data_IF_722551277260
#
_entry.id   IF_722551277260
#
_cell.length_a   1.000
_cell.length_b   1.000
_cell.length_c   1.000
_cell.angle_alpha   90.00
_cell.angle_beta   90.00
_cell.angle_gamma   90.00
#
_symmetry.space_group_name_H-M   'P 1'
#
loop_
_entity.id
_entity.type
_entity.pdbx_description
1 polymer ?
#
# COMPACT_ATOMS: atom_id res chain seq x y z
N UNK A 1 10.48 -7.69 20.58
CA UNK A 1 11.46 -8.74 19.74
C UNK A 1 10.60 -9.00 18.55
N UNK A 2 10.76 -9.25 17.40
CA UNK A 2 9.49 -10.11 15.84
C UNK A 2 9.75 -11.02 16.51
N UNK A 3 8.90 -11.62 15.40
CA UNK A 3 8.75 -13.32 15.47
C UNK A 3 10.25 -13.69 14.22
N UNK A 4 10.63 -14.63 15.08
CA UNK A 4 11.70 -15.50 14.16
C UNK A 4 11.37 -15.53 12.53
N UNK A 5 9.67 -16.10 12.28
CA UNK A 5 9.31 -16.33 11.11
C UNK A 5 8.76 -15.18 10.13
N UNK A 6 8.70 -13.54 11.24
CA UNK A 6 8.40 -12.53 10.05
C UNK A 6 10.11 -11.64 10.08
N UNK A 7 10.84 -11.97 10.60
CA UNK A 7 12.23 -11.64 10.26
C UNK A 7 13.12 -12.39 9.44
N UNK A 8 12.23 -13.89 9.15
CA UNK A 8 12.28 -14.50 7.58
C UNK A 8 11.90 -13.58 6.64
N UNK A 9 10.29 -12.98 6.12
CA UNK A 9 9.75 -12.85 5.06
C UNK A 9 10.35 -10.80 5.29
N UNK A 10 10.71 -10.47 6.06
CA UNK A 10 11.01 -9.38 6.37
C UNK A 10 12.84 -9.10 5.84
N UNK A 11 13.70 -10.32 5.61
CA UNK A 11 14.92 -10.34 4.92
C UNK A 11 14.25 -11.13 3.88
N UNK A 12 13.50 -11.34 3.01
CA UNK A 12 13.34 -11.61 1.86
C UNK A 12 12.87 -10.34 0.61
N UNK A 13 12.02 -9.61 1.36
CA UNK A 13 11.63 -8.56 0.79
C UNK A 13 12.41 -7.55 0.65
N UNK A 14 13.25 -7.35 1.50
CA UNK A 14 14.40 -6.54 1.50
C UNK A 14 15.33 -6.86 0.21
N UNK A 15 15.38 -8.04 0.17
CA UNK A 15 16.94 -8.92 -0.64
C UNK A 15 15.61 -8.79 -2.25
N UNK A 16 14.32 -8.53 -2.65
CA UNK A 16 13.82 -8.87 -3.69
C UNK A 16 13.67 -7.10 -4.27
N UNK A 17 13.13 -6.44 -3.56
CA UNK A 17 12.92 -5.67 -4.00
C UNK A 17 14.15 -4.24 -3.93
N UNK A 18 13.99 -3.43 -4.66
CA UNK A 18 15.28 -2.61 -5.37
C UNK A 18 15.02 -1.03 -4.79
N UNK A 19 13.17 -1.14 -4.80
CA UNK A 19 13.12 0.48 -4.22
C UNK A 19 11.65 -0.08 -3.19
N UNK A 20 11.58 0.80 -2.20
CA UNK A 20 11.14 0.38 -1.16
C UNK A 20 10.12 1.75 -0.78
N UNK A 21 8.75 2.26 -0.97
CA UNK A 21 7.87 2.87 -0.35
C UNK A 21 7.22 2.88 0.64
N UNK A 22 6.39 4.29 1.38
CA UNK A 22 5.47 3.87 2.50
C UNK A 22 4.91 5.36 1.97
N UNK A 23 3.29 4.91 2.53
CA UNK A 23 2.46 5.60 2.61
C UNK A 23 2.41 7.10 3.52
N UNK A 24 1.63 8.19 3.63
CA UNK A 24 1.47 8.80 4.80
C UNK A 24 0.43 8.16 5.55
N UNK A 25 -0.54 7.39 5.42
CA UNK A 25 -1.06 6.30 6.28
C UNK A 25 -0.53 5.18 7.09
N UNK A 26 0.82 4.75 6.75
CA UNK A 26 1.29 3.65 7.34
C UNK A 26 3.07 4.56 8.37
N UNK A 27 3.27 5.82 7.66
CA UNK A 27 4.15 6.44 8.29
C UNK A 27 4.26 7.56 9.59
N UNK A 28 2.32 7.54 9.64
CA UNK A 28 1.39 8.29 10.86
C UNK A 28 1.14 6.99 11.10
N UNK A 29 1.18 5.55 11.21
CA UNK A 29 0.52 4.93 12.00
C UNK A 29 1.53 4.34 13.76
N UNK A 30 1.38 4.34 14.61
CA UNK A 30 1.24 4.42 15.97
C UNK A 30 2.54 2.88 15.91
N UNK A 31 2.63 2.05 15.16
CA UNK A 31 3.32 0.94 14.68
C UNK A 31 4.59 1.42 14.23
N UNK A 32 4.82 2.50 13.87
CA UNK A 32 6.18 2.82 13.08
C UNK A 32 7.55 2.53 13.78
N UNK A 33 7.05 3.05 14.98
CA UNK A 33 8.31 2.91 16.22
C UNK A 33 8.84 1.66 16.45
N UNK A 34 7.94 0.62 16.56
CA UNK A 34 8.18 -0.48 16.25
C UNK A 34 8.71 -1.89 15.25
N UNK A 35 8.47 -1.04 14.17
CA UNK A 35 8.79 -1.36 13.38
C UNK A 35 10.23 -1.17 12.83
N UNK A 36 10.79 0.38 13.37
CA UNK A 36 11.99 0.82 13.06
C UNK A 36 12.94 0.41 13.99
N UNK A 37 12.31 0.29 15.37
CA UNK A 37 13.00 -0.91 16.46
C UNK A 37 13.33 -2.32 15.71
N UNK A 38 12.17 -2.66 15.85
CA UNK A 38 12.10 -4.51 14.90
C UNK A 38 13.12 -4.56 13.95
N UNK A 39 13.03 -3.86 13.20
CA UNK A 39 14.34 -3.90 11.96
C UNK A 39 14.71 -2.93 10.99
N UNK A 40 15.29 -1.62 11.43
CA UNK A 40 16.29 -0.86 11.23
C UNK A 40 18.12 -1.46 10.65
N UNK A 41 18.08 -2.66 11.48
CA UNK A 41 19.43 -2.78 11.46
C UNK A 41 19.44 -4.17 10.23
N UNK A 42 18.45 -4.69 9.20
CA UNK A 42 18.19 -5.55 8.17
C UNK A 42 18.29 -4.29 7.36
N UNK A 43 17.62 -3.49 6.79
CA UNK A 43 17.54 -2.55 6.00
C UNK A 43 18.78 -1.93 5.97
N UNK A 44 19.88 -1.65 7.12
CA UNK A 44 20.60 -0.87 6.70
C UNK A 44 21.90 -2.27 6.10
N UNK A 45 21.74 -3.61 6.76
CA UNK A 45 22.45 -4.69 6.23
C UNK A 45 22.33 -4.90 4.77
N UNK A 46 20.87 -4.43 3.98
CA UNK A 46 20.88 -5.28 3.12
C UNK A 46 21.15 -3.88 2.08
N UNK A 47 21.73 -2.62 2.39
CA UNK A 47 21.68 -1.36 1.91
C UNK A 47 20.36 -0.74 0.90
N UNK A 48 19.48 -0.97 2.30
CA UNK A 48 18.01 -0.76 1.76
C UNK A 48 17.34 0.56 2.28
N UNK A 49 16.74 1.58 2.17
CA UNK A 49 15.92 3.18 2.50
C UNK A 49 14.78 2.33 2.20
N UNK A 50 14.05 3.52 2.99
CA UNK A 50 12.29 3.44 2.89
C UNK A 50 12.43 5.06 2.01
N UNK A 51 12.04 5.23 0.82
CA UNK A 51 11.68 5.83 -0.23
C UNK A 51 9.98 6.65 0.51
N UNK A 52 10.49 8.04 1.00
CA UNK A 52 9.75 9.25 1.14
C UNK A 52 9.31 9.86 -0.16
N UNK A 53 8.50 10.05 -1.21
CA UNK A 53 7.99 10.62 -2.05
C UNK A 53 7.67 12.20 -1.62
N UNK A 54 7.92 12.91 -2.85
CA UNK A 54 7.60 14.10 -2.67
C UNK A 54 6.36 14.89 -1.91
N UNK A 55 5.33 14.08 -2.51
CA UNK A 55 3.60 14.44 -1.87
C UNK A 55 3.32 13.31 -0.75
N UNK A 56 4.01 12.42 -0.64
CA UNK A 56 3.68 11.74 0.94
C UNK A 56 4.54 12.74 1.89
N UNK A 57 5.96 13.01 1.60
CA UNK A 57 6.23 14.79 2.65
C UNK A 57 5.17 16.17 2.16
N UNK A 58 5.17 16.54 1.44
CA UNK A 58 3.95 17.55 0.96
C UNK A 58 2.46 17.23 2.29
N UNK A 59 2.54 16.10 2.29
CA UNK A 59 1.24 15.83 2.71
C UNK A 59 1.38 15.35 4.35
N UNK A 60 2.13 15.16 4.80
CA UNK A 60 2.59 15.68 6.19
C UNK A 60 2.60 17.01 6.40
N UNK A 61 3.62 17.82 6.06
CA UNK A 61 3.26 19.53 5.88
C UNK A 61 1.84 19.96 5.49
N UNK A 62 0.93 19.52 5.08
CA UNK A 62 -0.08 20.13 4.83
C UNK A 62 -1.34 19.54 5.90
N UNK A 63 -1.12 18.34 6.44
CA UNK A 63 -1.53 18.31 8.00
C UNK A 63 -0.69 18.67 8.90
N UNK A 64 0.51 19.47 9.34
CA UNK A 64 1.04 20.26 10.30
C UNK A 64 -0.59 21.04 10.50
N UNK A 65 -1.47 21.95 9.49
CA UNK A 65 -2.60 22.50 10.52
C UNK A 65 -2.74 22.06 11.37
N UNK A 66 -3.30 23.52 12.42
CA UNK A 66 -3.70 23.56 13.45
C UNK A 66 -4.74 23.30 13.79
N UNK A 67 -5.62 23.14 12.58
CA UNK A 67 -7.25 22.82 12.25
C UNK A 67 -6.94 21.25 11.94
N UNK A 68 -5.98 20.55 12.13
CA UNK A 68 -5.85 19.22 11.35
C UNK A 68 -6.24 18.60 13.29
N UNK A 69 -6.73 17.66 13.25
CA UNK A 69 -6.92 16.26 13.98
C UNK A 69 -5.63 15.21 13.97
N UNK A 70 -5.27 15.43 13.04
CA UNK A 70 -4.05 14.39 12.89
C UNK A 70 -2.54 15.01 13.34
N UNK A 71 -2.34 16.56 13.41
CA UNK A 71 -1.25 17.03 13.40
C UNK A 71 -0.20 16.68 14.64
N UNK A 72 -0.62 16.14 15.65
CA UNK A 72 0.43 15.21 15.97
C UNK A 72 1.06 14.02 15.67
N UNK A 73 0.38 13.31 15.09
CA UNK A 73 0.56 12.38 14.01
C UNK A 73 1.85 12.80 13.13
N UNK A 74 1.27 13.51 12.27
CA UNK A 74 2.12 14.19 11.14
C UNK A 74 3.33 14.99 12.07
N UNK A 75 3.41 15.68 12.42
CA UNK A 75 4.51 16.21 13.63
C UNK A 75 5.18 14.79 13.91
N UNK A 76 5.08 13.53 14.59
CA UNK A 76 5.86 12.00 14.97
C UNK A 76 6.30 11.88 13.89
N UNK A 77 5.28 11.65 12.53
CA UNK A 77 6.07 11.14 11.39
C UNK A 77 6.96 11.95 10.72
N UNK A 78 7.28 12.81 10.84
CA UNK A 78 8.48 14.07 10.44
C UNK A 78 9.62 13.50 11.50
N UNK A 79 8.95 13.55 12.70
CA UNK A 79 10.34 13.26 13.59
C UNK A 79 11.34 11.98 13.63
N UNK A 80 10.44 11.26 13.32
CA UNK A 80 10.81 9.83 12.63
C UNK A 80 12.05 10.05 11.44
N UNK A 81 11.78 10.76 10.52
CA UNK A 81 12.14 10.69 9.32
C UNK A 81 13.20 11.29 9.66
N UNK A 82 13.51 12.52 10.65
CA UNK A 82 15.13 13.42 10.85
C UNK A 82 15.86 12.63 11.60
N UNK A 83 15.25 11.96 12.24
CA UNK A 83 15.78 11.09 13.36
C UNK A 83 16.29 9.85 12.81
N UNK A 84 15.78 9.52 11.52
CA UNK A 84 16.66 8.12 10.96
C UNK A 84 17.07 8.74 9.62
N UNK A 85 17.67 9.13 9.25
CA UNK A 85 18.30 9.64 7.97
C UNK A 85 19.43 8.38 6.83
N UNK A 86 19.78 7.56 7.49
CA UNK A 86 20.20 6.23 7.37
C UNK A 86 18.84 5.04 7.00
N UNK A 87 17.76 5.10 7.64
CA UNK A 87 17.32 4.56 7.09
C UNK A 87 15.87 4.81 5.87
N UNK A 88 15.53 6.34 6.02
CA UNK A 88 15.21 7.01 4.83
C UNK A 88 15.72 7.64 4.40
N UNK A 89 14.87 7.58 2.65
CA UNK A 89 15.15 8.43 1.59
C UNK A 89 14.65 9.49 0.91
N UNK A 90 14.62 10.88 1.40
CA UNK A 90 13.16 12.01 1.01
C UNK A 90 13.73 12.24 -0.45
N UNK A 91 12.86 11.88 -1.05
CA UNK A 91 12.73 12.69 -2.53
C UNK A 91 12.15 14.19 -2.55
N UNK A 92 13.21 15.12 -3.01
CA UNK A 92 13.10 16.70 -2.75
C UNK A 92 12.57 17.24 -1.63
N UNK A 93 13.15 17.50 -0.47
CA UNK A 93 12.35 18.20 0.54
C UNK A 93 11.80 19.38 0.95
N UNK A 94 12.10 20.16 -0.13
CA UNK A 94 11.86 21.62 -0.63
C UNK A 94 10.13 21.42 -0.81
N UNK A 95 9.69 21.40 -0.08
CA UNK A 95 7.80 22.25 0.03
C UNK A 95 7.69 23.67 -0.48
N UNK A 96 6.83 24.12 -1.34
CA UNK A 96 6.27 24.67 -1.78
C UNK A 96 5.22 25.05 -1.80
N UNK A 97 4.43 26.39 -1.29
CA UNK A 97 3.07 26.72 -1.12
C UNK A 97 1.96 26.08 -2.47
N UNK A 98 2.98 26.08 -3.46
CA UNK A 98 1.80 25.18 -4.67
C UNK A 98 1.75 23.72 -4.77
N UNK A 99 2.95 23.57 -4.10
CA UNK A 99 2.98 22.06 -3.87
C UNK A 99 1.74 21.58 -2.54
N UNK A 100 1.73 22.11 -1.31
CA UNK A 100 0.71 21.88 -0.37
C UNK A 100 -0.27 22.26 -0.94
N UNK A 101 -0.90 23.14 -1.71
CA UNK A 101 -2.31 23.06 -2.07
C UNK A 101 -2.73 22.31 -3.02
N UNK A 102 -1.44 21.00 -4.10
CA UNK A 102 -1.67 20.42 -5.11
C UNK A 102 -1.66 18.93 -4.20
N UNK A 103 -0.83 18.98 -2.77
CA UNK A 103 -0.58 17.33 -2.33
C UNK A 103 -2.09 16.56 -2.04
N UNK A 104 -2.20 15.77 -2.94
CA UNK A 104 -3.36 14.64 -2.36
C UNK A 104 -2.22 13.39 -2.56
N UNK A 105 -1.71 12.71 -1.21
CA UNK A 105 -0.59 11.83 -1.66
C UNK A 105 -1.39 10.48 -2.14
N UNK A 106 -1.98 9.82 -1.97
CA UNK A 106 -2.72 8.76 -2.40
C UNK A 106 -2.53 8.66 -4.55
N UNK A 107 -2.58 10.06 -5.19
CA UNK A 107 -2.67 9.60 -6.70
C UNK A 107 -1.53 9.62 -6.81
N UNK A 108 -0.19 10.26 -6.36
CA UNK A 108 0.83 10.26 -7.18
C UNK A 108 2.02 8.75 -7.05
N UNK A 109 1.72 8.26 -5.32
CA UNK A 109 2.06 6.87 -5.24
C UNK A 109 1.78 5.78 -5.96
N UNK A 110 0.27 5.78 -6.42
CA UNK A 110 -0.38 4.88 -7.28
C UNK A 110 0.50 4.84 -8.95
N UNK A 111 0.87 6.00 -9.55
CA UNK A 111 1.16 6.47 -10.93
C UNK A 111 2.99 6.22 -10.72
N UNK A 112 3.31 6.62 -9.97
CA UNK A 112 5.17 6.14 -9.40
C UNK A 112 5.30 4.41 -9.55
N UNK A 113 4.67 4.40 -8.61
CA UNK A 113 5.04 2.51 -8.57
C UNK A 113 4.38 1.81 -9.66
N UNK A 114 3.40 2.62 -10.29
CA UNK A 114 2.73 1.99 -12.32
C UNK A 114 4.02 2.17 -13.14
N UNK A 115 4.48 3.10 -12.94
CA UNK A 115 5.07 3.61 -13.94
C UNK A 115 7.18 2.54 -13.51
N UNK A 116 7.25 2.83 -12.84
CA UNK A 116 8.59 2.37 -11.96
C UNK A 116 8.74 0.80 -12.10
N UNK A 117 7.59 0.10 -12.02
CA UNK A 117 7.47 -1.29 -12.17
C UNK A 117 7.91 -2.00 -13.69
N UNK A 118 8.03 -1.16 -14.73
CA UNK A 118 9.15 -1.76 -15.79
C UNK A 118 10.28 -2.14 -15.59
N UNK A 119 10.83 -1.36 -14.61
CA UNK A 119 12.15 -1.61 -14.62
C UNK A 119 12.75 -2.12 -13.17
N UNK A 120 11.75 -2.26 -12.15
CA UNK A 120 12.35 -2.27 -10.48
C UNK A 120 11.41 -3.25 -10.38
N UNK A 121 11.42 -4.02 -9.21
CA UNK A 121 11.14 -4.34 -8.10
C UNK A 121 10.76 -3.66 -7.17
N UNK A 122 9.57 -3.89 -6.36
CA UNK A 122 8.65 -2.67 -5.53
C UNK A 122 8.52 -3.40 -4.83
N UNK A 123 8.20 -2.37 -3.37
CA UNK A 123 7.62 -3.49 -2.08
C UNK A 123 6.93 -1.58 -1.97
N UNK A 124 5.43 -1.58 -1.75
CA UNK A 124 4.86 -0.95 -0.71
C UNK A 124 4.42 -0.90 0.62
N UNK A 125 4.65 0.01 1.60
CA UNK A 125 4.07 -0.57 2.85
C UNK A 125 2.94 0.48 3.05
N UNK A 126 1.88 0.01 3.14
CA UNK A 126 0.85 0.86 3.41
C UNK A 126 -0.32 0.30 4.06
N UNK A 127 -0.47 0.82 5.12
CA UNK A 127 -1.71 0.24 5.95
C UNK A 127 -3.14 0.53 5.76
N UNK A 128 -3.54 1.55 4.33
CA UNK A 128 -5.03 1.87 3.62
C UNK A 128 -4.60 0.60 2.54
N UNK A 129 -5.83 -0.08 3.09
CA UNK A 129 -6.71 -1.26 2.30
C UNK A 129 -7.12 -1.14 0.66
N UNK A 130 -7.51 0.04 0.32
CA UNK A 130 -8.08 0.30 -0.89
C UNK A 130 -6.26 0.74 -1.38
N UNK A 131 -5.48 0.95 -1.35
CA UNK A 131 -4.32 1.81 -1.91
C UNK A 131 -3.45 0.15 -1.92
N UNK A 132 -3.73 -0.98 -0.97
CA UNK A 132 -2.70 -2.13 -0.88
C UNK A 132 -3.21 -3.34 -2.30
N UNK A 133 -4.98 -3.04 -1.86
CA UNK A 133 -5.36 -3.69 -3.08
C UNK A 133 -5.25 -3.21 -4.69
N UNK A 134 -5.54 -1.94 -4.54
CA UNK A 134 -5.05 -1.46 -6.35
C UNK A 134 -3.72 -1.19 -6.95
N UNK A 135 -2.65 -0.92 -6.03
CA UNK A 135 -1.51 -1.16 -6.42
C UNK A 135 -1.20 -2.67 -6.80
N UNK A 136 -1.48 -3.77 -6.01
CA UNK A 136 -1.06 -5.12 -5.96
C UNK A 136 -1.96 -5.79 -7.34
N UNK A 137 -3.10 -5.38 -7.70
CA UNK A 137 -3.52 -5.60 -9.25
C UNK A 137 -2.82 -5.48 -10.09
N UNK A 138 -1.62 -4.35 -10.21
CA UNK A 138 -0.68 -4.26 -11.24
C UNK A 138 0.21 -5.07 -11.81
N UNK A 139 0.20 -6.32 -10.94
CA UNK A 139 0.73 -7.59 -11.21
C UNK A 139 -0.05 -8.77 -11.96
N UNK A 140 -1.78 -8.03 -11.98
CA UNK A 140 -2.17 -9.29 -13.07
C UNK A 140 -2.24 -8.36 -14.35
N UNK A 141 -2.12 -7.49 -14.68
CA UNK A 141 -2.09 -7.06 -16.07
C UNK A 141 -1.26 -7.84 -17.03
N UNK A 142 -2.08 -8.38 -18.14
CA UNK A 142 -0.91 -8.88 -19.27
C UNK A 142 -0.57 -8.00 -19.93
N UNK A 143 -1.49 -6.97 -20.71
CA UNK A 143 -1.09 -5.78 -21.55
C UNK A 143 0.47 -4.79 -21.03
N UNK A 144 0.90 -4.74 -19.77
CA UNK A 144 1.79 -4.20 -19.53
C UNK A 144 2.95 -5.03 -18.80
N UNK A 145 3.61 -5.20 -19.45
CA UNK A 145 4.81 -6.46 -18.70
C UNK A 145 5.70 -5.10 -18.08
N UNK A 146 6.40 -5.86 -16.87
CA UNK A 146 7.03 -5.22 -15.78
C UNK A 146 7.28 -6.02 -14.72
N UNK A 147 8.02 -6.07 -13.59
CA UNK A 147 8.64 -6.33 -12.57
C UNK A 147 7.75 -6.09 -11.44
N UNK A 148 7.37 -7.62 -10.72
CA UNK A 148 6.29 -7.43 -9.28
C UNK A 148 6.58 -6.56 -8.42
N UNK A 149 5.59 -6.05 -8.03
CA UNK A 149 5.09 -4.94 -7.09
C UNK A 149 4.72 -5.78 -5.76
N UNK A 150 5.19 -5.52 -4.64
CA UNK A 150 4.68 -6.50 -3.34
C UNK A 150 3.90 -5.38 -2.40
N UNK A 151 2.95 -5.70 -1.59
CA UNK A 151 2.49 -5.03 -0.32
C UNK A 151 2.47 -5.90 0.79
N UNK A 152 3.08 -5.11 1.80
CA UNK A 152 3.07 -5.08 3.06
C UNK A 152 2.07 -4.06 3.97
N UNK A 153 1.86 -4.39 5.25
CA UNK A 153 0.91 -3.64 5.92
C UNK A 153 1.84 -3.72 7.49
N UNK A 154 1.81 -2.27 8.26
CA UNK A 154 2.93 -2.68 9.87
C UNK A 154 1.41 -2.89 10.91
N UNK A 155 1.48 -3.68 11.24
CA UNK A 155 0.55 -4.68 12.45
C UNK A 155 0.76 -3.99 13.73
N UNK A 156 0.02 -4.09 14.75
CA UNK A 156 0.18 -3.45 16.45
C UNK A 156 1.69 -3.28 16.62
N UNK A 157 2.31 -4.50 16.27
CA UNK A 157 3.65 -5.22 17.15
C UNK A 157 4.76 -4.41 16.12
N UNK A 158 4.65 -3.84 14.98
CA UNK A 158 5.81 -3.39 14.52
C UNK A 158 6.12 -4.30 13.45
N UNK A 159 5.26 -5.67 13.10
CA UNK A 159 5.90 -6.49 12.23
C UNK A 159 4.93 -6.37 11.00
N UNK A 160 6.10 -6.14 9.59
CA UNK A 160 5.64 -6.16 7.99
C UNK A 160 5.15 -7.66 7.79
N UNK A 161 3.90 -7.27 7.26
CA UNK A 161 2.73 -8.35 7.16
C UNK A 161 2.42 -8.63 5.80
N UNK A 162 2.21 -9.30 5.09
CA UNK A 162 1.67 -9.40 3.46
C UNK A 162 0.09 -8.86 3.62
N UNK A 163 -0.21 -7.80 2.43
CA UNK A 163 -1.94 -7.66 3.33
C UNK A 163 -2.68 -8.98 2.69
N UNK A 164 -3.70 -8.69 2.96
CA UNK A 164 -4.96 -9.86 3.22
C UNK A 164 -5.47 -9.93 2.15
N UNK A 165 -5.55 -8.97 1.27
CA UNK A 165 -5.10 -8.77 -0.12
C UNK A 165 -4.34 -9.71 -1.04
N UNK A 166 -3.48 -9.85 -0.73
CA UNK A 166 -2.22 -10.89 -1.07
C UNK A 166 -2.45 -12.19 -0.58
N UNK A 167 -3.07 -12.14 0.38
CA UNK A 167 -3.26 -13.54 1.27
C UNK A 167 -4.02 -14.47 0.16
N UNK A 168 -5.51 -13.86 0.25
CA UNK A 168 -6.15 -14.92 -0.82
C UNK A 168 -6.34 -14.95 -2.32
N UNK A 169 -5.06 -14.14 -2.75
CA UNK A 169 -4.70 -14.33 -4.34
C UNK A 169 -3.27 -15.37 -3.98
N UNK A 170 -2.51 -15.44 -3.20
CA UNK A 170 -1.71 -16.24 -2.99
C UNK A 170 -1.71 -17.51 -2.77
N UNK A 171 -2.61 -18.00 -1.72
CA UNK A 171 -3.50 -19.13 -1.23
C UNK A 171 -4.17 -19.52 -2.38
N UNK A 172 -4.89 -19.33 -3.20
CA UNK A 172 -5.77 -19.27 -4.84
C UNK A 172 -4.57 -19.72 -5.25
N UNK A 173 -3.82 -18.96 -5.71
CA UNK A 173 -2.41 -19.30 -6.48
C UNK A 173 -1.59 -20.92 -6.09
N UNK A 174 -1.27 -20.77 -4.79
CA UNK A 174 -0.52 -21.69 -4.57
C UNK A 174 -1.59 -23.16 -4.14
N UNK A 175 -2.77 -23.16 -4.11
CA UNK A 175 -3.40 -24.21 -4.00
C UNK A 175 -3.83 -24.59 -5.51
N UNK A 176 -4.17 -23.37 -6.48
CA UNK A 176 -4.47 -23.84 -8.12
C UNK A 176 -3.23 -25.08 -8.84
N UNK A 177 -1.44 -23.89 -8.15
CA UNK A 177 -0.26 -24.76 -8.76
C UNK A 177 -0.44 -26.13 -7.48
N UNK A 178 -0.61 -26.11 -7.11
CA UNK A 178 -0.77 -27.75 -6.09
C UNK A 178 -1.87 -28.55 -6.85
N UNK A 179 -3.02 -28.05 -7.25
CA UNK A 179 -4.08 -28.93 -7.94
C UNK A 179 -3.77 -29.13 -9.59
N UNK A 180 -2.57 -28.56 -9.73
CA UNK A 180 -2.00 -28.70 -11.58
C UNK A 180 -0.84 -29.97 -10.90
N UNK A 181 0.10 -29.58 -10.00
CA UNK A 181 0.86 -30.32 -9.47
C UNK A 181 0.41 -32.28 -9.48
N UNK A 182 -0.89 -32.10 -8.61
CA UNK A 182 -1.60 -33.45 -8.48
C UNK A 182 -2.12 -34.13 -9.65
N UNK A 183 -2.58 -33.15 -10.97
CA UNK A 183 -3.00 -33.63 -11.78
C UNK A 183 -2.11 -34.06 -12.76
N UNK A 184 -1.05 -33.54 -12.89
CA UNK A 184 0.24 -34.38 -13.81
C UNK A 184 0.62 -35.27 -13.69
N UNK A 185 0.52 -35.31 -11.96
CA UNK A 185 0.95 -36.80 -11.57
C UNK A 185 0.29 -38.22 -11.83
N UNK A 186 -0.91 -37.46 -11.31
CA UNK A 186 -1.99 -38.68 -11.97
C UNK A 186 -2.28 -38.71 -13.26
N UNK A 187 -1.93 -37.74 -14.18
CA UNK A 187 -1.83 -37.90 -15.80
C UNK A 187 -0.85 -38.59 -16.23
N UNK A 188 0.49 -38.62 -15.41
CA UNK A 188 1.64 -39.35 -15.33
C UNK A 188 1.47 -40.99 -15.21
N UNK A 189 0.83 -41.05 -14.13
CA UNK A 189 0.68 -42.58 -13.63
C UNK A 189 -0.19 -43.14 -14.50
N UNK A 190 -1.28 -42.44 -14.45
CA UNK A 190 -2.47 -43.24 -15.71
C UNK A 190 -1.95 -44.15 -17.08
N UNK A 191 -0.64 -43.42 -17.47
CA UNK A 191 -0.10 -44.26 -18.89
C UNK A 191 0.43 -45.18 -19.01
N UNK A 192 0.27 -46.02 -17.88
CA UNK A 192 0.73 -47.05 -18.50
C UNK A 192 -0.88 -47.89 -17.93
N UNK A 193 -1.69 -47.97 -18.24
CA UNK A 193 -2.50 -48.92 -18.25
C UNK A 193 -3.44 -48.80 -19.63
N UNK A 194 -3.89 -49.75 -20.82
CA UNK A 194 -4.65 -49.99 -21.59
C UNK A 194 -5.67 -49.27 -21.92
N UNK A 195 -6.09 -48.64 -22.94
CA UNK A 195 -6.15 -49.43 -24.39
C UNK A 195 -7.49 -49.19 -25.06
N UNK A 196 -8.00 -48.59 -25.95
CA UNK A 196 -9.10 -48.87 -27.24
C UNK A 196 -10.45 -48.99 -26.38
N UNK A 197 -11.64 -48.21 -26.79
CA UNK A 197 -12.44 -48.22 -27.23
C UNK A 197 -13.45 -46.92 -27.74
N UNK A 198 -14.00 -46.65 -28.71
CA UNK A 198 -14.85 -45.51 -28.94
C UNK A 198 -16.35 -45.69 -28.08
N UNK A 199 -16.71 -44.49 -28.01
CA UNK A 199 -17.93 -44.18 -28.43
C UNK A 199 -18.60 -42.86 -28.26
N UNK A 200 -19.53 -42.32 -29.42
CA UNK A 200 -19.91 -41.12 -29.14
C UNK A 200 -21.23 -41.11 -28.76
N UNK A 201 -21.46 -39.82 -27.95
CA UNK A 201 -22.93 -39.40 -28.33
C UNK A 201 -23.71 -37.86 -28.29
N UNK A 202 -23.87 -37.30 -29.29
CA UNK A 202 -24.45 -35.89 -28.74
C UNK A 202 -25.96 -36.18 -28.25
N UNK A 203 -26.59 -35.30 -27.39
CA UNK A 203 -27.41 -34.40 -27.69
C UNK A 203 -28.15 -33.34 -26.37
N UNK A 204 -28.85 -32.36 -27.20
CA UNK A 204 -30.04 -31.90 -26.22
C UNK A 204 -30.20 -30.91 -24.97
N UNK A 205 -30.76 -29.98 -25.30
CA UNK A 205 -31.11 -29.11 -24.25
C UNK A 205 -32.13 -29.75 -23.41
N UNK A 206 -32.31 -28.43 -21.41
CA UNK A 206 -33.08 -28.10 -21.20
C UNK A 206 -33.14 -26.72 -20.58
N UNK A 207 -34.01 -26.37 -20.23
CA UNK A 207 -34.12 -24.63 -19.62
C UNK A 207 -35.06 -24.28 -19.07
N UNK A 208 -34.76 -22.78 -18.27
CA UNK A 208 -36.02 -22.83 -17.34
C UNK A 208 -35.42 -23.49 -15.98
N UNK A 209 -35.90 -23.09 -14.38
CA UNK A 209 -36.67 -21.59 -14.27
C UNK A 209 -36.41 -21.21 -12.90
N UNK A 210 -36.96 -20.04 -12.55
CA UNK A 210 -36.89 -19.03 -11.88
C UNK A 210 -37.16 -19.29 -10.48
N UNK A 211 -36.44 -18.27 -9.44
CA UNK A 211 -37.32 -17.53 -8.34
C UNK A 211 -37.26 -16.30 -8.15
N UNK A 212 -38.41 -15.70 -7.41
CA UNK A 212 -38.61 -14.22 -7.32
C UNK A 212 -38.33 -13.55 -5.59
N UNK A 213 -38.09 -12.48 -5.32
CA UNK A 213 -38.18 -11.20 -4.34
C UNK A 213 -37.57 -10.06 -4.50
N UNK A 214 -37.52 -8.94 -5.00
CA UNK A 214 -39.13 -7.84 -3.99
C UNK A 214 -38.58 -7.83 -2.42
N UNK A 215 -38.52 -6.55 -1.82
CA UNK A 215 -38.48 -5.47 -2.19
C UNK A 215 -37.99 -4.40 -0.81
N UNK A 216 -37.77 -2.92 -0.42
CA UNK A 216 -37.68 -2.38 -1.83
C UNK A 216 -38.34 -0.44 -1.46
N UNK A 217 -37.40 0.51 -0.59
CA UNK A 217 -38.20 1.23 0.09
C UNK A 217 -35.88 1.92 0.12
N UNK A 218 -36.23 3.37 0.65
CA UNK A 218 -36.83 4.45 0.39
C UNK A 218 -36.22 5.86 0.26
N UNK A 219 -37.12 7.04 -0.32
CA UNK A 219 -35.99 8.33 -0.62
C UNK A 219 -35.96 9.29 0.64
N UNK A 220 -35.32 10.07 0.88
CA UNK A 220 -35.13 11.62 1.61
C UNK A 220 -35.45 12.31 2.48
N UNK A 221 -34.61 13.12 2.99
CA UNK A 221 -34.73 14.70 3.50
C UNK A 221 -33.29 15.25 3.46
N UNK A 222 -33.22 16.36 2.96
CA UNK A 222 -33.78 17.46 2.76
C UNK A 222 -32.62 18.47 4.19
N UNK A 223 -32.28 19.80 3.72
CA UNK A 223 -31.56 20.51 4.43
C UNK A 223 -31.79 22.41 4.10
N UNK A 224 -31.29 22.98 5.30
CA UNK A 224 -31.49 23.94 5.06
C UNK A 224 -31.03 25.15 6.07
N UNK A 225 -30.15 26.37 5.76
CA UNK A 225 -29.79 27.44 7.32
C UNK A 225 -28.77 27.05 8.45
N UNK A 226 -28.05 28.03 9.06
CA UNK A 226 -27.47 29.51 8.24
C UNK A 226 -27.57 30.10 9.03
N UNK A 227 -26.65 31.28 9.62
CA UNK A 227 -26.09 32.41 10.31
C UNK A 227 -24.70 32.51 9.60
N UNK A 228 -24.72 33.93 9.15
CA UNK A 228 -23.24 34.67 9.09
C UNK A 228 -22.55 35.38 10.34
N UNK A 229 -21.27 35.01 10.46
CA UNK A 229 -20.75 35.96 11.26
C UNK A 229 -18.89 35.44 10.47
N UNK A 230 -17.80 36.47 9.87
CA UNK A 230 -17.97 37.83 9.94
C UNK A 230 -16.69 38.34 10.54
N UNK A 231 -15.53 38.55 9.78
CA UNK A 231 -14.11 39.04 10.15
C UNK A 231 -13.34 37.72 11.41
N UNK A 232 -12.40 38.18 11.31
CA UNK A 232 -10.76 38.91 10.51
C UNK A 232 -9.84 37.70 9.60
N UNK A 233 -9.44 38.12 8.30
CA UNK A 233 -8.47 37.16 7.97
C UNK A 233 -6.98 37.84 8.43
N UNK A 234 -5.99 36.44 8.09
CA UNK A 234 -4.76 37.11 8.10
C UNK A 234 -3.68 36.91 9.58
N UNK A 235 -2.78 36.61 8.89
CA UNK A 235 -1.22 36.42 9.88
C UNK A 235 -1.02 35.52 10.76
N UNK A 236 -1.31 33.64 10.11
CA UNK A 236 -0.58 32.64 11.05
C UNK A 236 0.38 31.78 10.05
N UNK A 237 -0.43 31.58 8.97
CA UNK A 237 0.35 30.48 7.57
C UNK A 237 2.06 31.05 7.50
N UNK A 238 2.69 32.26 7.89
CA UNK A 238 3.62 32.81 7.41
C UNK A 238 4.91 32.13 8.90
N UNK A 239 4.45 32.25 10.14
CA UNK A 239 4.83 31.26 11.29
C UNK A 239 5.22 29.95 11.02
N UNK A 240 4.07 28.80 10.74
CA UNK A 240 4.46 27.35 10.58
C UNK A 240 5.80 27.37 9.12
N UNK A 241 5.63 28.12 8.01
CA UNK A 241 7.11 28.06 7.50
C UNK A 241 8.07 28.39 7.95
N UNK A 242 7.85 29.93 8.56
CA UNK A 242 9.76 30.38 9.48
C UNK A 242 9.69 29.24 10.16
N UNK A 243 9.19 28.73 11.16
CA UNK A 243 9.16 27.60 12.16
C UNK A 243 9.81 26.04 11.47
N UNK A 244 9.49 25.65 10.19
CA UNK A 244 10.39 24.48 9.84
C UNK A 244 11.91 25.40 8.96
N UNK A 245 11.58 26.12 8.29
CA UNK A 245 13.10 26.89 7.44
C UNK A 245 14.16 27.44 9.02
N UNK A 246 13.39 27.43 10.09
CA UNK A 246 14.21 28.38 11.62
C UNK A 246 15.06 26.59 12.00
N UNK A 247 14.24 25.63 11.90
CA UNK A 247 15.02 24.28 12.54
C UNK A 247 16.10 23.78 11.39
N UNK A 248 16.13 24.26 10.29
CA UNK A 248 16.95 23.73 9.26
C UNK A 248 18.16 24.58 9.18
N UNK A 249 18.22 25.48 9.76
CA UNK A 249 19.59 26.10 9.94
C UNK A 249 20.55 26.34 11.27
N UNK A 250 19.90 24.95 12.12
CA UNK A 250 20.63 24.96 13.63
C UNK A 250 20.84 23.83 13.82
N UNK A 251 21.53 22.78 12.90
CA UNK A 251 21.83 21.66 12.95
C UNK A 251 23.20 21.38 11.51
#
# INVERSE_FOLDING_TARGET
MADQRNLGYVRKMLRVNNIIYIDTCSLMNPAIDKLIKNYKHLFIMYDRKITITHDVYCELGRLLSPDSDECNKAMHAIEILHNNPDLFNIEHEIITEEALEKAFGDYDIHQLIFENRREAHQLLITNDHNLSADVFKYNSFRSVKGESVWVCYINYNGELQPCECVAEKVYAQAINGYLQEQKRKKDSDGKNETGDKNKSEKSVNANQEKHKQKTGWEKAMYGLAGVATGFCIGKFGKAAISALGSFISMV
#
